data_IF_488137152414
#
_entry.id   IF_488137152414
#
_cell.length_a   1.000
_cell.length_b   1.000
_cell.length_c   1.000
_cell.angle_alpha   90.00
_cell.angle_beta   90.00
_cell.angle_gamma   90.00
#
_symmetry.space_group_name_H-M   'P 1'
#
loop_
_entity.id
_entity.type
_entity.pdbx_description
1 polymer ?
#
# COMPACT_ATOMS: atom_id res chain seq x y z
N UNK A 1 -24.23 -7.05 -11.30
CA UNK A 1 -24.25 -5.38 -11.27
C UNK A 1 -23.91 -5.18 -9.56
N UNK A 2 -23.40 -6.12 -8.67
CA UNK A 2 -23.20 -6.06 -7.31
C UNK A 2 -21.60 -6.27 -7.14
N UNK A 3 -20.50 -6.35 -6.75
CA UNK A 3 -19.49 -7.54 -6.25
C UNK A 3 -18.11 -7.25 -7.54
N UNK A 4 -18.05 -6.66 -8.61
CA UNK A 4 -16.69 -6.96 -9.36
C UNK A 4 -15.68 -6.32 -7.97
N UNK A 5 -15.15 -7.19 -7.41
CA UNK A 5 -13.60 -7.25 -7.07
C UNK A 5 -12.65 -6.16 -7.89
N UNK A 6 -12.59 -5.11 -7.84
CA UNK A 6 -11.52 -4.30 -8.39
C UNK A 6 -10.67 -4.94 -8.41
N UNK A 7 -9.80 -5.43 -9.01
CA UNK A 7 -8.72 -6.27 -9.28
C UNK A 7 -7.69 -5.42 -8.68
N UNK A 8 -7.59 -4.14 -9.63
CA UNK A 8 -6.47 -2.72 -9.19
C UNK A 8 -6.27 -2.87 -7.36
N UNK A 9 -7.16 -3.30 -6.43
CA UNK A 9 -6.85 -3.00 -4.82
C UNK A 9 -6.26 -4.12 -4.56
N UNK A 10 -6.30 -5.34 -5.62
CA UNK A 10 -5.64 -7.07 -4.64
C UNK A 10 -4.27 -7.14 -5.84
N UNK A 11 -4.23 -7.09 -7.19
CA UNK A 11 -3.00 -7.36 -8.03
C UNK A 11 -2.17 -5.64 -8.23
N UNK A 12 -1.08 -6.49 -7.83
CA UNK A 12 0.29 -5.50 -7.50
C UNK A 12 1.05 -5.34 -9.01
N UNK A 13 0.40 -3.54 -9.35
CA UNK A 13 1.16 -2.49 -7.80
C UNK A 13 -0.78 -2.47 -7.56
N UNK A 14 -1.04 -2.40 -6.26
CA UNK A 14 -2.60 -2.33 -5.68
C UNK A 14 -2.78 -0.53 -5.44
N UNK A 15 -3.83 -0.17 -5.65
CA UNK A 15 -4.84 0.92 -5.35
C UNK A 15 -3.82 1.98 -4.67
N UNK A 16 -3.27 1.45 -3.37
CA UNK A 16 -3.01 2.44 -2.18
C UNK A 16 -1.86 2.85 -2.18
N UNK A 17 -0.75 1.83 -3.03
CA UNK A 17 1.20 2.22 -3.55
C UNK A 17 1.00 3.42 -3.74
N UNK A 18 0.48 4.27 -4.25
CA UNK A 18 0.79 5.86 -4.76
C UNK A 18 0.63 6.47 -3.39
N UNK A 19 -0.63 5.76 -2.31
CA UNK A 19 -1.04 7.06 -1.41
C UNK A 19 0.09 6.56 -0.17
N UNK A 20 0.30 5.50 -0.20
CA UNK A 20 1.14 4.76 0.84
C UNK A 20 2.96 5.07 0.70
N UNK A 21 3.22 5.48 -0.25
CA UNK A 21 4.68 5.87 -0.92
C UNK A 21 5.00 7.40 -0.70
N UNK A 22 3.84 8.36 -1.24
CA UNK A 22 3.67 9.61 -0.70
C UNK A 22 3.57 10.36 1.34
N UNK A 23 3.26 8.98 1.87
CA UNK A 23 3.11 9.34 3.06
C UNK A 23 4.19 8.88 3.90
N UNK A 24 4.33 7.66 3.93
CA UNK A 24 5.69 6.71 4.64
C UNK A 24 6.92 6.45 3.75
N UNK A 25 6.74 7.02 2.50
CA UNK A 25 7.69 6.81 2.28
C UNK A 25 8.10 5.21 1.33
N UNK A 26 7.00 4.12 1.49
CA UNK A 26 6.66 3.06 1.38
C UNK A 26 5.87 2.74 0.91
N UNK A 27 5.49 1.47 -0.11
CA UNK A 27 3.96 0.76 -0.01
C UNK A 27 3.81 -0.25 1.41
N UNK A 28 2.84 -0.70 1.86
CA UNK A 28 2.26 -1.51 2.55
C UNK A 28 3.17 -2.87 2.50
N UNK A 29 3.45 -3.43 1.01
CA UNK A 29 4.22 -4.62 1.56
C UNK A 29 5.77 -4.45 1.12
N UNK A 30 6.19 -3.06 1.71
CA UNK A 30 7.48 -2.62 1.31
C UNK A 30 8.38 -2.77 0.14
N UNK A 31 7.24 -3.26 -1.49
CA UNK A 31 7.96 -3.45 -2.40
C UNK A 31 8.29 -2.35 -3.17
N UNK A 32 7.94 -1.48 -2.96
CA UNK A 32 8.00 -0.39 -3.52
C UNK A 32 8.43 1.05 -2.62
N UNK A 33 9.44 1.41 -2.91
CA UNK A 33 9.53 2.79 -1.88
C UNK A 33 10.67 3.81 -2.52
N UNK A 34 10.37 5.01 -1.73
CA UNK A 34 11.40 6.09 -2.02
C UNK A 34 12.91 5.99 -1.69
N UNK A 35 13.60 6.33 -2.56
CA UNK A 35 15.28 6.22 -2.38
C UNK A 35 15.55 7.17 -0.74
N UNK A 36 15.24 7.99 -0.41
CA UNK A 36 14.92 8.18 0.98
C UNK A 36 14.68 7.47 2.24
N UNK A 37 13.69 6.86 1.90
CA UNK A 37 12.86 5.11 2.64
C UNK A 37 14.33 4.49 2.38
N UNK A 38 15.27 4.29 1.42
CA UNK A 38 15.93 3.04 1.18
C UNK A 38 17.17 2.99 1.32
N UNK A 39 17.65 4.45 1.66
CA UNK A 39 18.47 4.71 2.04
C UNK A 39 18.38 5.01 3.75
N UNK A 40 17.51 4.43 4.46
CA UNK A 40 17.30 4.53 5.80
C UNK A 40 17.55 6.42 6.27
N UNK A 41 17.35 7.51 5.44
CA UNK A 41 17.21 8.79 5.51
C UNK A 41 15.80 9.32 6.12
N UNK A 42 14.68 8.79 6.39
CA UNK A 42 12.97 9.21 6.94
C UNK A 42 13.05 7.71 7.46
N UNK A 43 12.28 7.92 8.23
CA UNK A 43 11.90 6.95 9.94
C UNK A 43 10.65 5.40 8.86
N UNK A 44 11.63 4.52 9.04
CA UNK A 44 10.49 3.24 8.76
C UNK A 44 9.34 3.03 9.23
N UNK A 45 8.10 3.65 9.35
CA UNK A 45 7.39 3.96 10.25
C UNK A 45 5.72 3.00 9.64
N UNK A 46 4.96 2.47 10.25
CA UNK A 46 4.08 1.24 10.04
C UNK A 46 3.03 2.28 9.10
N UNK A 47 2.99 1.85 8.01
CA UNK A 47 1.92 1.99 6.75
C UNK A 47 0.83 0.84 7.13
N UNK A 48 -0.53 1.18 7.71
CA UNK A 48 -1.59 0.58 7.87
C UNK A 48 -2.00 0.06 6.67
N UNK A 49 -3.00 -1.12 6.87
CA UNK A 49 -4.10 -1.61 6.21
C UNK A 49 -4.99 -0.79 5.69
N UNK A 50 -5.27 -0.43 4.11
CA UNK A 50 -6.45 0.56 3.60
C UNK A 50 -7.50 -0.07 3.00
N UNK A 51 -7.47 -1.65 2.87
CA UNK A 51 -8.81 -2.29 2.87
C UNK A 51 -9.38 -2.09 3.52
N UNK A 52 -10.91 -1.93 2.80
CA UNK A 52 -11.88 -2.10 3.97
C UNK A 52 -12.10 -3.08 4.68
N UNK A 53 -12.45 -3.57 5.84
CA UNK A 53 -12.95 -4.45 6.14
C UNK A 53 -13.48 -5.90 5.65
N UNK A 54 -14.55 -5.38 4.77
CA UNK A 54 -15.09 -6.13 4.10
C UNK A 54 -14.62 -7.30 2.88
N UNK A 55 -13.35 -6.54 2.70
CA UNK A 55 -13.05 -6.75 1.78
C UNK A 55 -11.24 -7.19 1.82
N UNK A 56 -11.30 -7.48 3.71
CA UNK A 56 -10.13 -8.45 3.91
C UNK A 56 -10.30 -9.95 3.61
N UNK A 57 -9.73 -10.64 3.24
CA UNK A 57 -9.65 -12.51 3.42
C UNK A 57 -9.16 -12.73 4.61
N UNK A 58 -10.29 -13.78 5.32
CA UNK A 58 -10.03 -14.09 7.07
C UNK A 58 -9.09 -15.40 6.60
#
# INVERSE_FOLDING_TARGET
MTDTVKMYTLICPCAYREADIRQYGSCYCNLYVTPAWNEGKIPVDYVPERRPPEKMRA
#
